data_IF_640619113470
#
_entry.id   IF_640619113470
#
_cell.length_a   1.000
_cell.length_b   1.000
_cell.length_c   1.000
_cell.angle_alpha   90.00
_cell.angle_beta   90.00
_cell.angle_gamma   90.00
#
_symmetry.space_group_name_H-M   'P 1'
#
loop_
_entity.id
_entity.type
_entity.pdbx_description
1 polymer ?
#
# COMPACT_ATOMS: atom_id res chain seq x y z
N UNK A 1 -20.55 -30.04 5.10
CA UNK A 1 -20.91 -29.49 6.49
C UNK A 1 -20.15 -28.09 5.73
N UNK A 2 -21.19 -26.65 6.07
CA UNK A 2 -20.30 -25.15 5.59
C UNK A 2 -19.46 -25.64 6.63
N UNK A 3 -18.39 -25.42 6.68
CA UNK A 3 -17.38 -24.63 7.91
C UNK A 3 -17.56 -23.49 8.61
N UNK A 4 -17.79 -23.11 9.36
CA UNK A 4 -18.12 -22.12 10.28
C UNK A 4 -16.30 -21.21 10.60
N UNK A 5 -15.57 -21.87 10.06
CA UNK A 5 -14.24 -21.29 10.40
C UNK A 5 -13.94 -20.76 9.16
N UNK A 6 -13.27 -19.33 9.39
CA UNK A 6 -12.55 -18.34 8.71
C UNK A 6 -11.36 -18.10 9.13
N UNK A 7 -10.29 -17.65 8.26
CA UNK A 7 -8.95 -17.45 8.34
C UNK A 7 -8.82 -16.21 7.46
N UNK A 8 -8.32 -14.81 8.58
CA UNK A 8 -7.41 -13.21 7.86
C UNK A 8 -6.16 -13.77 8.17
N UNK A 9 -5.55 -13.25 7.16
CA UNK A 9 -4.00 -13.31 6.89
C UNK A 9 -3.58 -11.85 6.81
N UNK A 10 -2.69 -10.80 7.74
CA UNK A 10 -2.18 -9.91 7.91
C UNK A 10 -0.94 -10.25 7.25
N UNK A 11 -0.75 -9.71 6.18
CA UNK A 11 1.11 -9.72 5.22
C UNK A 11 1.49 -8.32 5.35
N UNK A 12 2.04 -7.76 6.68
CA UNK A 12 2.63 -6.58 6.55
C UNK A 12 3.90 -6.28 6.44
N UNK A 13 4.50 -5.33 6.60
CA UNK A 13 6.01 -5.00 6.38
C UNK A 13 6.93 -6.62 7.36
N UNK A 14 6.79 -6.47 8.44
CA UNK A 14 7.60 -7.13 9.08
C UNK A 14 7.66 -8.82 9.78
N UNK A 15 5.90 -9.00 9.43
CA UNK A 15 5.51 -10.61 9.70
C UNK A 15 4.22 -10.98 9.03
N UNK A 16 4.29 -12.63 8.59
CA UNK A 16 2.68 -12.38 8.34
C UNK A 16 2.00 -13.32 10.13
N UNK A 17 0.87 -12.81 10.09
CA UNK A 17 -0.19 -12.60 11.43
C UNK A 17 -1.31 -13.30 10.76
N UNK A 18 -1.86 -14.62 11.70
CA UNK A 18 -2.95 -15.35 11.10
C UNK A 18 -3.83 -15.90 12.05
N UNK A 19 -5.18 -15.24 11.76
CA UNK A 19 -6.16 -15.19 12.63
C UNK A 19 -7.19 -16.08 12.12
N UNK A 20 -7.44 -17.37 12.77
CA UNK A 20 -8.72 -18.14 12.85
C UNK A 20 -9.94 -17.75 13.88
N UNK A 21 -10.82 -17.54 13.22
CA UNK A 21 -12.15 -17.05 13.67
C UNK A 21 -13.47 -18.23 13.57
N UNK A 22 -14.39 -18.19 14.56
CA UNK A 22 -15.96 -18.69 13.96
C UNK A 22 -16.30 -17.51 13.33
N UNK A 23 -16.89 -17.78 12.38
CA UNK A 23 -17.82 -16.91 11.10
C UNK A 23 -19.24 -16.38 12.15
N UNK A 24 -19.57 -17.03 13.16
CA UNK A 24 -20.55 -16.54 13.78
C UNK A 24 -20.60 -15.99 14.84
N UNK A 25 -19.66 -16.08 15.89
CA UNK A 25 -19.60 -15.47 16.88
C UNK A 25 -18.52 -14.46 16.82
N UNK A 26 -17.48 -14.28 16.06
CA UNK A 26 -16.34 -13.78 15.84
C UNK A 26 -15.08 -14.30 16.89
N UNK A 27 -15.21 -15.39 17.31
CA UNK A 27 -14.48 -15.28 18.70
C UNK A 27 -13.16 -16.04 18.08
N UNK A 28 -11.93 -15.91 18.54
CA UNK A 28 -10.73 -16.28 17.82
C UNK A 28 -10.34 -17.43 18.09
N UNK A 29 -10.31 -18.29 17.39
CA UNK A 29 -10.01 -19.99 17.96
C UNK A 29 -8.42 -20.42 17.77
N UNK A 30 -8.10 -19.90 16.83
CA UNK A 30 -6.03 -20.00 16.42
C UNK A 30 -5.69 -18.82 15.97
N UNK A 31 -4.44 -18.80 16.53
CA UNK A 31 -3.49 -17.99 15.80
C UNK A 31 -1.94 -18.14 15.14
N UNK A 32 -1.45 -17.66 14.39
CA UNK A 32 -0.18 -17.88 14.06
C UNK A 32 0.59 -16.53 13.78
N UNK A 33 2.25 -16.74 13.35
CA UNK A 33 3.03 -15.72 13.24
C UNK A 33 4.31 -16.24 12.98
N UNK A 34 4.56 -15.55 11.43
CA UNK A 34 5.81 -15.53 11.20
C UNK A 34 6.56 -14.30 10.78
N UNK A 35 8.17 -14.36 10.77
CA UNK A 35 8.50 -12.79 10.73
C UNK A 35 8.93 -13.03 8.97
N UNK A 36 9.51 -11.56 8.63
CA UNK A 36 9.34 -11.16 7.36
C UNK A 36 11.34 -10.94 7.61
N UNK A 37 11.68 -11.07 6.33
CA UNK A 37 13.42 -10.16 6.09
C UNK A 37 12.78 -8.89 6.51
N UNK A 38 13.90 -8.25 7.23
CA UNK A 38 14.74 -6.71 7.35
C UNK A 38 15.14 -6.32 5.82
N UNK A 39 14.48 -4.94 5.58
CA UNK A 39 14.50 -4.00 4.13
C UNK A 39 13.82 -3.43 3.71
N UNK A 40 13.70 -2.77 2.39
CA UNK A 40 12.89 -2.18 1.80
C UNK A 40 12.83 -2.97 -0.34
N UNK A 41 13.34 -4.36 0.05
CA UNK A 41 13.24 -4.93 -0.79
C UNK A 41 13.27 -6.44 -0.45
N UNK A 42 12.81 -7.12 -0.87
CA UNK A 42 12.05 -8.69 -0.13
C UNK A 42 11.66 -9.43 -1.83
N UNK A 43 12.69 -10.99 -1.44
CA UNK A 43 12.01 -11.72 -2.28
C UNK A 43 10.30 -12.26 -1.91
N UNK A 44 9.80 -12.51 -3.01
CA UNK A 44 7.71 -12.49 -2.97
C UNK A 44 7.72 -14.10 -2.27
N UNK A 45 9.04 -14.83 -2.29
CA UNK A 45 8.63 -15.96 -1.51
C UNK A 45 9.04 -16.14 -0.15
N UNK A 46 9.74 -15.11 0.28
CA UNK A 46 10.03 -14.92 1.55
C UNK A 46 8.24 -14.81 2.17
N UNK A 47 7.65 -14.14 1.96
CA UNK A 47 6.40 -13.98 2.23
C UNK A 47 5.26 -15.22 2.23
N UNK A 48 5.74 -15.96 1.50
CA UNK A 48 4.65 -17.58 0.88
C UNK A 48 5.50 -18.25 2.05
N UNK A 49 6.83 -18.41 2.19
CA UNK A 49 7.24 -19.26 2.98
C UNK A 49 6.55 -18.51 4.58
N UNK A 50 6.79 -17.30 5.24
CA UNK A 50 6.27 -16.81 6.06
C UNK A 50 4.68 -17.00 6.72
N UNK A 51 4.05 -16.95 5.42
CA UNK A 51 2.55 -17.42 5.45
C UNK A 51 2.39 -19.04 5.46
N UNK A 52 3.03 -19.97 4.93
CA UNK A 52 3.36 -21.55 5.14
C UNK A 52 3.89 -21.58 6.65
N UNK A 53 4.64 -21.09 7.61
CA UNK A 53 5.04 -21.49 9.09
C UNK A 53 4.19 -20.69 9.60
N UNK A 54 3.57 -19.43 9.55
CA UNK A 54 2.47 -18.72 10.24
C UNK A 54 0.63 -19.61 10.27
N UNK A 55 0.91 -20.49 9.08
CA UNK A 55 -0.92 -21.56 8.82
C UNK A 55 0.03 -22.78 9.06
N UNK A 56 1.24 -22.87 9.26
CA UNK A 56 1.37 -24.63 9.93
C UNK A 56 0.63 -25.26 11.03
N UNK A 57 -1.18 -26.06 10.40
CA UNK A 57 -1.92 -27.02 11.00
C UNK A 57 -2.97 -26.19 11.29
N UNK A 58 -2.90 -24.95 11.23
CA UNK A 58 -4.53 -23.55 11.84
C UNK A 58 -5.05 -24.10 10.45
N UNK A 59 -4.96 -24.09 9.50
CA UNK A 59 -6.41 -24.48 8.21
C UNK A 59 -7.30 -25.33 8.27
N UNK A 60 -6.63 -26.17 9.11
CA UNK A 60 -7.68 -27.35 9.41
C UNK A 60 -9.43 -26.84 9.84
N UNK A 61 -10.23 -27.87 8.71
CA UNK A 61 -11.69 -26.92 8.67
C UNK A 61 -12.01 -25.25 8.44
N UNK A 62 -11.25 -24.87 7.95
CA UNK A 62 -11.45 -23.53 7.71
C UNK A 62 -12.30 -23.48 6.52
N UNK A 63 -13.41 -22.80 6.12
CA UNK A 63 -13.97 -22.55 5.27
C UNK A 63 -13.69 -21.87 4.17
N UNK A 64 -13.33 -20.61 4.36
CA UNK A 64 -12.72 -19.24 3.99
C UNK A 64 -11.52 -18.36 4.56
N UNK A 65 -10.79 -17.99 3.50
CA UNK A 65 -9.83 -17.25 3.56
C UNK A 65 -9.53 -15.92 2.76
N UNK A 66 -8.72 -14.86 3.72
CA UNK A 66 -8.61 -13.55 2.75
C UNK A 66 -7.10 -13.33 3.49
N UNK A 67 -6.81 -12.37 2.61
CA UNK A 67 -5.44 -11.72 2.57
C UNK A 67 -5.61 -10.08 3.09
N UNK A 68 -4.85 -9.66 3.79
CA UNK A 68 -4.67 -8.08 4.01
C UNK A 68 -3.46 -7.95 3.40
N UNK A 69 -2.47 -7.46 2.85
CA UNK A 69 -1.02 -7.62 2.16
C UNK A 69 -0.54 -5.74 2.57
N UNK A 70 0.66 -5.34 2.62
CA UNK A 70 1.16 -4.14 2.37
C UNK A 70 1.12 -3.69 1.33
N UNK A 71 0.55 -2.57 1.25
CA UNK A 71 0.11 -1.55 0.03
C UNK A 71 1.45 -1.26 -0.80
N UNK A 72 1.09 -1.10 -2.01
CA UNK A 72 1.92 -0.08 -3.23
C UNK A 72 3.13 -1.38 -3.27
N UNK A 73 3.48 -2.11 -2.90
CA UNK A 73 4.34 -3.03 -3.38
C UNK A 73 5.01 -3.68 -4.53
N UNK A 74 5.82 -3.60 -5.75
CA UNK A 74 5.94 -4.10 -7.03
C UNK A 74 6.74 -5.24 -6.46
N UNK A 75 5.42 -6.27 -7.41
CA UNK A 75 6.02 -7.61 -7.90
C UNK A 75 5.70 -7.58 -8.99
N UNK A 76 6.89 -8.38 -9.76
CA UNK A 76 6.89 -8.10 -11.55
C UNK A 76 7.33 -9.88 -11.77
N UNK A 77 6.37 -10.31 -12.53
CA UNK A 77 6.31 -11.47 -12.54
C UNK A 77 6.83 -11.85 -14.52
N UNK A 78 7.51 -12.78 -15.03
CA UNK A 78 7.68 -12.80 -16.64
C UNK A 78 6.65 -13.62 -16.79
N UNK A 79 6.91 -14.26 -18.60
CA UNK A 79 5.93 -14.85 -18.79
C UNK A 79 5.06 -16.34 -18.47
N UNK A 80 6.31 -16.78 -17.67
CA UNK A 80 6.13 -18.44 -17.09
C UNK A 80 5.52 -17.74 -15.62
N UNK A 81 5.22 -16.40 -15.37
CA UNK A 81 4.54 -16.12 -13.72
C UNK A 81 6.20 -16.34 -12.75
N UNK A 82 7.34 -16.59 -13.17
CA UNK A 82 8.55 -16.52 -11.93
C UNK A 82 8.70 -14.80 -12.25
N UNK A 83 9.66 -14.62 -10.56
CA UNK A 83 9.54 -13.24 -10.02
C UNK A 83 10.93 -12.93 -10.93
N UNK A 84 10.65 -11.71 -11.35
CA UNK A 84 12.13 -11.00 -12.29
C UNK A 84 12.85 -10.53 -11.24
N UNK A 85 12.32 -9.89 -10.38
CA UNK A 85 13.09 -8.94 -9.42
C UNK A 85 12.51 -9.13 -7.82
N UNK A 86 13.41 -8.99 -6.90
CA UNK A 86 12.89 -8.64 -5.71
C UNK A 86 11.98 -7.09 -5.69
N UNK A 87 10.84 -7.76 -4.57
CA UNK A 87 9.77 -6.50 -4.71
C UNK A 87 10.16 -5.56 -3.72
N UNK A 88 9.90 -4.73 -4.53
CA UNK A 88 10.25 -2.78 -3.94
C UNK A 88 9.42 -2.57 -2.84
N UNK A 89 9.42 -2.66 -1.61
CA UNK A 89 8.35 -2.07 -0.87
C UNK A 89 8.14 -0.49 -0.84
N UNK A 90 6.80 -0.48 -0.09
CA UNK A 90 6.40 0.70 0.04
C UNK A 90 7.37 1.84 0.72
N UNK A 91 8.28 1.47 1.83
CA UNK A 91 9.40 2.13 2.42
C UNK A 91 10.31 2.19 1.56
N UNK A 92 10.53 1.96 0.02
CA UNK A 92 11.61 1.79 -1.16
C UNK A 92 11.62 2.94 -1.27
N UNK A 93 12.66 4.26 -1.48
CA UNK A 93 12.91 5.36 -1.23
C UNK A 93 13.44 5.64 -2.90
N UNK A 94 14.26 4.65 -3.74
CA UNK A 94 14.78 4.69 -4.67
C UNK A 94 14.18 5.26 -5.76
N UNK A 95 12.93 5.36 -6.05
CA UNK A 95 11.91 5.96 -6.71
C UNK A 95 11.50 7.42 -6.37
N UNK A 96 12.32 7.92 -5.63
CA UNK A 96 11.65 9.43 -5.37
C UNK A 96 11.72 10.50 -6.81
N UNK A 97 13.05 9.96 -7.52
CA UNK A 97 13.42 10.66 -8.38
C UNK A 97 12.35 10.77 -9.24
N UNK A 98 11.94 9.65 -9.67
CA UNK A 98 10.68 9.17 -10.95
C UNK A 98 9.65 9.99 -10.37
N UNK A 99 9.07 9.73 -8.89
CA UNK A 99 7.96 10.53 -8.69
C UNK A 99 8.08 12.07 -8.86
N UNK A 100 9.07 12.97 -8.94
CA UNK A 100 9.14 14.35 -9.12
C UNK A 100 9.03 14.08 -10.79
N UNK A 101 10.08 13.86 -11.43
CA UNK A 101 9.63 13.51 -12.82
C UNK A 101 8.60 13.48 -13.61
N UNK A 102 7.29 12.04 -12.84
CA UNK A 102 5.93 11.59 -13.59
C UNK A 102 5.10 12.94 -12.92
N UNK A 103 5.39 13.52 -11.55
CA UNK A 103 4.97 14.94 -11.40
C UNK A 103 4.62 16.15 -12.16
N UNK A 104 5.67 16.41 -12.75
CA UNK A 104 6.32 17.29 -13.68
C UNK A 104 5.75 17.19 -14.99
N UNK A 105 5.97 15.82 -15.68
CA UNK A 105 5.69 15.19 -16.90
C UNK A 105 4.46 15.91 -17.80
N UNK A 106 3.36 14.90 -16.34
CA UNK A 106 1.84 15.27 -16.64
C UNK A 106 1.08 16.46 -15.94
N UNK A 107 2.03 16.85 -14.84
CA UNK A 107 1.55 18.11 -13.76
C UNK A 107 0.28 17.64 -12.52
N UNK A 108 0.75 18.06 -11.77
CA UNK A 108 -0.09 17.51 -10.32
C UNK A 108 -1.77 17.16 -10.36
N UNK A 109 -2.31 18.82 -11.31
CA UNK A 109 -3.96 18.61 -11.08
C UNK A 109 -4.16 17.35 -12.20
N UNK A 110 -3.24 16.96 -13.25
CA UNK A 110 -3.93 16.07 -14.57
C UNK A 110 -3.74 14.42 -13.53
N UNK A 111 -2.57 14.15 -13.09
CA UNK A 111 -2.43 13.23 -12.06
C UNK A 111 -4.15 13.04 -11.20
N UNK A 112 -4.03 14.55 -9.79
CA UNK A 112 -4.94 14.16 -9.10
C UNK A 112 -6.43 13.82 -9.60
N UNK A 113 -6.71 14.57 -11.08
CA UNK A 113 -7.99 14.27 -11.75
C UNK A 113 -8.04 12.63 -12.43
N UNK A 114 -6.80 11.88 -12.67
CA UNK A 114 -6.77 11.15 -13.52
C UNK A 114 -6.74 9.90 -12.59
N UNK A 115 -6.32 9.95 -11.26
CA UNK A 115 -6.11 8.23 -10.12
C UNK A 115 -6.32 8.81 -9.27
N UNK A 116 -6.93 10.51 -8.62
CA UNK A 116 -7.04 11.13 -7.32
C UNK A 116 -5.84 11.05 -6.43
N UNK A 117 -4.78 11.34 -6.96
CA UNK A 117 -3.38 11.25 -5.95
C UNK A 117 -2.23 11.72 -6.57
N UNK A 118 -1.25 12.05 -6.18
CA UNK A 118 0.01 12.72 -7.13
C UNK A 118 1.27 11.08 -6.84
N UNK A 119 2.07 10.77 -7.74
CA UNK A 119 3.07 9.94 -7.78
C UNK A 119 4.01 10.33 -6.53
N UNK A 120 4.03 9.34 -5.54
CA UNK A 120 4.43 9.22 -4.53
C UNK A 120 5.74 8.49 -4.87
N UNK A 121 7.00 8.31 -3.86
CA UNK A 121 7.87 7.06 -4.33
C UNK A 121 7.26 5.86 -3.49
N UNK A 122 7.04 5.53 -2.56
CA UNK A 122 6.06 4.43 -2.30
C UNK A 122 5.05 3.91 -3.37
N UNK A 123 4.56 4.50 -4.40
CA UNK A 123 3.58 3.78 -5.18
C UNK A 123 3.95 2.94 -6.24
N UNK A 124 3.42 2.26 -7.03
CA UNK A 124 3.72 1.47 -8.10
C UNK A 124 4.41 1.86 -9.19
N UNK A 125 3.46 2.78 -9.15
CA UNK A 125 4.11 3.41 -10.37
C UNK A 125 5.18 4.41 -11.07
N UNK A 126 6.00 4.52 -9.52
CA UNK A 126 6.96 5.16 -9.56
C UNK A 126 8.13 4.25 -9.46
N UNK A 127 8.02 3.17 -9.18
CA UNK A 127 8.95 1.87 -9.01
C UNK A 127 9.41 1.10 -10.52
N UNK A 128 7.68 1.48 -11.07
CA UNK A 128 8.27 0.95 -12.38
C UNK A 128 8.36 1.85 -13.35
N UNK A 129 8.45 3.22 -13.36
CA UNK A 129 9.37 4.06 -13.66
C UNK A 129 10.91 4.02 -13.32
N UNK A 130 10.96 3.80 -12.22
CA UNK A 130 12.87 3.97 -11.85
C UNK A 130 13.35 2.38 -12.52
N UNK A 131 12.29 1.49 -12.38
CA UNK A 131 12.64 0.18 -13.16
C UNK A 131 13.51 0.35 -14.80
N UNK A 132 12.42 1.06 -15.01
CA UNK A 132 12.37 1.23 -16.73
C UNK A 132 13.73 2.24 -16.92
N UNK A 133 14.10 2.85 -16.14
CA UNK A 133 15.32 3.95 -16.58
C UNK A 133 16.34 3.35 -16.04
N UNK A 134 16.43 2.55 -14.66
CA UNK A 134 17.56 1.60 -14.33
C UNK A 134 17.94 0.37 -14.19
N UNK A 135 17.00 -0.70 -14.72
CA UNK A 135 17.10 -2.09 -15.07
C UNK A 135 16.15 -2.43 -16.35
N UNK A 136 16.72 -1.45 -17.39
CA UNK A 136 15.71 -1.84 -18.56
C UNK A 136 15.48 -3.14 -19.26
N UNK A 137 16.38 -4.05 -18.66
CA UNK A 137 16.95 -5.56 -19.03
C UNK A 137 16.08 -6.32 -18.51
N UNK A 138 15.85 -6.07 -17.58
CA UNK A 138 14.82 -6.68 -16.14
C UNK A 138 13.09 -6.06 -16.47
N UNK A 139 13.07 -5.00 -17.37
CA UNK A 139 11.86 -4.44 -17.31
C UNK A 139 11.13 -5.48 -18.38
N UNK A 140 11.98 -5.26 -19.54
CA UNK A 140 11.99 -5.83 -20.87
C UNK A 140 11.38 -7.03 -20.59
N UNK A 141 11.76 -7.87 -19.60
CA UNK A 141 11.33 -9.05 -18.84
C UNK A 141 9.49 -9.78 -18.53
N UNK A 142 9.46 -7.98 -18.02
CA UNK A 142 8.27 -8.02 -17.04
C UNK A 142 6.78 -8.54 -17.60
N UNK A 143 6.04 -9.50 -17.92
CA UNK A 143 4.92 -9.51 -18.48
C UNK A 143 3.87 -9.12 -17.53
N UNK A 144 3.84 -9.19 -15.79
CA UNK A 144 3.09 -8.94 -15.11
C UNK A 144 3.30 -8.16 -14.15
N UNK A 145 2.22 -7.57 -13.40
CA UNK A 145 2.62 -6.67 -11.90
C UNK A 145 1.71 -6.84 -11.10
N UNK A 146 1.95 -7.14 -10.28
CA UNK A 146 0.85 -7.63 -8.62
C UNK A 146 1.41 -6.47 -7.75
N UNK A 147 0.44 -6.24 -7.08
CA UNK A 147 0.79 -5.92 -5.68
C UNK A 147 1.33 -7.18 -4.50
N UNK A 148 1.83 -6.83 -3.37
CA UNK A 148 2.27 -7.89 -2.58
C UNK A 148 0.73 -8.73 -1.99
N UNK A 149 -0.27 -8.89 -1.98
CA UNK A 149 -1.54 -8.57 -1.25
C UNK A 149 -1.89 -9.84 -3.00
N UNK A 150 -2.17 -9.20 -4.08
CA UNK A 150 -2.01 -9.74 -5.17
C UNK A 150 -1.73 -11.41 -5.09
N UNK A 151 -0.26 -11.12 -5.28
CA UNK A 151 0.38 -12.13 -5.30
C UNK A 151 0.64 -13.18 -4.41
N UNK A 152 0.33 -12.96 -3.32
CA UNK A 152 -0.06 -13.77 -1.76
C UNK A 152 -1.34 -14.92 -2.42
N UNK A 153 -3.03 -13.60 -2.53
CA UNK A 153 -3.98 -14.04 -3.06
C UNK A 153 -3.42 -15.17 -3.97
N UNK A 154 -2.81 -14.97 -5.43
CA UNK A 154 -3.20 -15.94 -6.28
C UNK A 154 -1.98 -16.75 -5.84
N UNK A 155 -1.22 -16.95 -5.09
CA UNK A 155 -0.22 -18.10 -4.87
C UNK A 155 -0.95 -18.85 -3.87
N UNK A 156 -2.41 -18.87 -3.37
CA UNK A 156 -3.58 -19.67 -2.74
C UNK A 156 -4.32 -20.40 -3.79
N UNK A 157 -4.60 -19.39 -4.83
CA UNK A 157 -5.54 -20.25 -5.68
C UNK A 157 -5.08 -21.12 -6.22
N UNK A 158 -6.17 -21.87 -6.67
CA UNK A 158 -5.96 -23.45 -7.89
C UNK A 158 -5.17 -23.44 -9.21
N UNK A 159 -4.51 -23.91 -9.59
CA UNK A 159 -3.07 -23.73 -10.78
C UNK A 159 -4.46 -22.89 -12.04
N UNK A 160 -3.61 -21.76 -12.55
CA UNK A 160 -4.53 -21.57 -13.96
C UNK A 160 -5.47 -20.54 -13.47
N UNK A 161 -5.52 -20.33 -12.60
CA UNK A 161 -6.54 -19.04 -11.97
C UNK A 161 -5.85 -17.84 -12.45
N UNK A 162 -6.34 -16.66 -12.84
CA UNK A 162 -5.27 -15.14 -13.08
C UNK A 162 -5.64 -14.57 -11.60
N UNK A 163 -4.79 -14.42 -11.49
CA UNK A 163 -4.51 -12.93 -10.74
C UNK A 163 -5.78 -12.14 -10.38
N UNK A 164 -6.10 -11.84 -9.09
CA UNK A 164 -6.95 -10.95 -8.77
C UNK A 164 -6.82 -9.74 -7.68
N UNK A 165 -7.22 -8.56 -7.73
CA UNK A 165 -7.04 -7.45 -6.64
C UNK A 165 -8.19 -7.27 -6.54
N UNK A 166 -8.73 -6.17 -4.78
CA UNK A 166 -9.12 -4.87 -4.19
C UNK A 166 -8.97 -4.00 -5.54
N UNK A 167 -10.09 -3.08 -5.30
CA UNK A 167 -10.28 -1.80 -5.58
C UNK A 167 -9.36 -0.51 -4.61
N UNK A 168 -9.68 -1.03 -3.49
CA UNK A 168 -8.85 -0.48 -2.53
C UNK A 168 -7.49 -0.62 -2.61
N UNK A 169 -6.88 -1.15 -2.70
CA UNK A 169 -5.23 -1.87 -3.37
C UNK A 169 -5.19 -1.61 -4.63
N UNK A 170 -5.65 -1.50 -5.40
CA UNK A 170 -5.51 -0.86 -7.03
C UNK A 170 -5.21 0.92 -6.93
N UNK A 171 -6.16 1.37 -6.09
CA UNK A 171 -6.10 2.70 -5.58
C UNK A 171 -5.13 3.62 -5.28
N UNK A 172 -3.72 2.71 -5.03
CA UNK A 172 -2.44 2.96 -4.50
C UNK A 172 -1.09 2.62 -5.31
N UNK A 173 -1.55 1.90 -6.87
CA UNK A 173 -1.12 1.95 -7.64
C UNK A 173 0.03 3.22 -8.51
N UNK A 174 -1.16 3.68 -8.78
CA UNK A 174 -0.87 5.57 -9.03
C UNK A 174 -1.32 5.31 -10.75
N UNK A 175 -1.80 4.00 -11.41
CA UNK A 175 -2.40 3.70 -12.78
C UNK A 175 -3.65 3.45 -12.58
N UNK A 176 -4.49 3.60 -11.46
CA UNK A 176 -5.86 3.29 -11.63
C UNK A 176 -6.76 4.29 -10.80
N UNK A 177 -8.07 4.43 -11.88
CA UNK A 177 -9.03 5.32 -11.75
C UNK A 177 -9.90 5.11 -10.40
N UNK A 178 -10.25 5.16 -9.25
CA UNK A 178 -11.25 4.95 -8.36
C UNK A 178 -12.19 5.77 -8.48
N UNK A 179 -12.99 6.73 -9.51
CA UNK A 179 -13.78 7.40 -9.91
C UNK A 179 -14.49 6.48 -11.05
N UNK A 180 -13.68 5.68 -12.00
CA UNK A 180 -14.11 4.87 -13.26
C UNK A 180 -14.10 3.57 -12.76
N UNK A 181 -13.17 3.21 -11.96
CA UNK A 181 -12.95 1.84 -11.38
C UNK A 181 -12.01 0.98 -12.59
N UNK A 182 -11.25 1.71 -13.32
CA UNK A 182 -10.95 1.65 -14.45
C UNK A 182 -9.37 1.48 -14.19
N UNK A 183 -8.24 0.45 -14.70
CA UNK A 183 -6.91 0.56 -14.70
C UNK A 183 -6.98 1.88 -15.97
N UNK A 184 -5.72 2.98 -15.73
CA UNK A 184 -5.45 4.17 -16.42
C UNK A 184 -3.89 3.59 -17.05
N UNK A 185 -4.32 2.58 -18.31
CA UNK A 185 -3.02 2.09 -19.14
C UNK A 185 -2.30 3.13 -20.05
N UNK A 186 -2.90 4.21 -20.26
CA UNK A 186 -1.61 5.28 -20.76
C UNK A 186 -0.78 5.51 -19.74
N UNK A 187 -1.05 6.31 -18.19
CA UNK A 187 -0.31 6.47 -17.00
C UNK A 187 0.99 4.91 -17.15
N UNK A 188 0.18 3.64 -17.41
CA UNK A 188 1.19 2.82 -17.17
C UNK A 188 2.08 2.81 -17.91
N UNK A 189 1.73 2.51 -19.29
CA UNK A 189 2.91 2.57 -20.32
C UNK A 189 3.66 3.75 -20.48
N UNK A 190 3.04 5.65 -19.55
CA UNK A 190 4.10 6.62 -19.55
C UNK A 190 5.11 6.14 -18.91
N UNK A 191 5.01 5.89 -17.66
CA UNK A 191 5.88 5.57 -17.02
C UNK A 191 6.46 4.21 -16.73
N UNK A 192 6.36 2.78 -17.45
CA UNK A 192 6.86 2.40 -18.06
C UNK A 192 8.05 1.99 -18.75
N UNK A 193 8.20 3.03 -20.17
CA UNK A 193 9.01 3.70 -21.16
C UNK A 193 7.89 2.96 -22.36
N UNK A 194 6.59 3.34 -22.56
CA UNK A 194 6.26 2.04 -23.32
C UNK A 194 5.61 1.07 -23.23
N UNK A 195 5.71 0.46 -21.94
CA UNK A 195 5.37 -1.30 -22.10
C UNK A 195 4.46 -1.12 -21.40
N UNK A 196 3.47 -2.48 -21.64
CA UNK A 196 2.06 -2.59 -20.95
C UNK A 196 2.04 -4.13 -20.40
N UNK A 197 2.79 -4.16 -19.12
CA UNK A 197 2.07 -5.43 -18.44
C UNK A 197 1.06 -6.05 -18.47
N UNK A 198 0.80 -7.28 -17.85
CA UNK A 198 -0.84 -7.73 -17.58
C UNK A 198 -0.82 -7.29 -15.98
N UNK A 199 -2.21 -6.91 -15.58
CA UNK A 199 -2.51 -6.67 -14.26
C UNK A 199 -3.44 -7.34 -14.03
N UNK A 200 -3.78 -7.70 -12.24
CA UNK A 200 -4.90 -8.26 -11.84
C UNK A 200 -6.19 -7.75 -12.31
N UNK A 201 -7.20 -9.05 -12.91
CA UNK A 201 -8.49 -8.27 -12.41
C UNK A 201 -8.91 -7.72 -11.30
N UNK A 202 -9.52 -6.63 -11.31
CA UNK A 202 -10.09 -6.08 -10.11
C UNK A 202 -12.01 -6.59 -9.89
N UNK A 203 -11.91 -6.54 -9.00
CA UNK A 203 -13.41 -7.43 -7.68
C UNK A 203 -13.79 -7.00 -7.29
N UNK A 204 -15.04 -7.26 -6.90
CA UNK A 204 -15.60 -6.37 -5.90
C UNK A 204 -15.71 -7.18 -4.53
N UNK A 205 -15.88 -6.45 -3.16
CA UNK A 205 -15.30 -7.14 -1.90
C UNK A 205 -16.42 -8.44 -1.37
N UNK A 206 -17.38 -8.55 -2.00
CA UNK A 206 -18.15 -9.77 -2.06
C UNK A 206 -18.03 -11.08 -3.06
N UNK A 207 -16.96 -10.37 -3.72
CA UNK A 207 -16.54 -11.34 -4.94
C UNK A 207 -15.99 -12.69 -4.38
N UNK A 208 -15.91 -13.46 -5.04
CA UNK A 208 -14.81 -14.23 -4.45
C UNK A 208 -13.32 -14.21 -5.47
N UNK A 209 -12.33 -14.78 -5.30
CA UNK A 209 -11.22 -15.05 -6.04
C UNK A 209 -11.12 -15.91 -6.52
N UNK A 210 -11.27 -17.33 -5.93
CA UNK A 210 -11.90 -18.75 -6.29
C UNK A 210 -11.31 -19.26 -4.99
N UNK A 211 -10.78 -20.60 -4.97
CA UNK A 211 -10.57 -21.31 -3.98
C UNK A 211 -9.08 -21.93 -4.35
N UNK A 212 -8.21 -22.48 -2.74
CA UNK A 212 -7.69 -22.95 -3.12
C UNK A 212 -8.05 -24.75 -3.68
N UNK A 213 -6.68 -25.58 -3.15
CA UNK A 213 -6.34 -26.48 -4.24
C UNK A 213 -7.26 -27.87 -2.75
N UNK A 214 -7.70 -27.28 -1.64
CA UNK A 214 -7.81 -27.91 -1.06
C UNK A 214 -9.58 -27.13 -0.71
N UNK A 215 -9.89 -26.92 -1.84
CA UNK A 215 -11.31 -26.23 -1.37
C UNK A 215 -12.12 -25.04 -0.51
N UNK A 216 -11.14 -24.37 -0.39
CA UNK A 216 -11.04 -23.45 1.19
C UNK A 216 -11.64 -22.63 -0.18
N UNK A 217 -12.37 -21.25 -0.14
CA UNK A 217 -12.78 -19.89 -0.36
C UNK A 217 -11.94 -19.16 -0.45
N UNK A 218 -11.33 -18.64 -0.80
CA UNK A 218 -10.31 -17.52 -1.25
C UNK A 218 -11.35 -16.33 -1.81
N UNK A 219 -11.12 -15.17 -0.94
CA UNK A 219 -11.64 -13.58 -1.22
C UNK A 219 -11.11 -12.71 -1.95
N UNK A 220 -11.68 -11.92 -2.35
CA UNK A 220 -10.61 -10.64 -2.58
C UNK A 220 -9.46 -10.49 -1.91
N UNK A 221 -9.60 -10.09 -0.96
CA UNK A 221 -8.57 -9.54 0.10
C UNK A 221 -8.81 -8.47 -0.11
N UNK A 222 -7.40 -7.65 0.51
CA UNK A 222 -7.34 -5.70 0.17
C UNK A 222 -5.45 -5.59 0.77
N UNK A 223 -5.68 -4.26 0.74
CA UNK A 223 -4.49 -3.60 1.40
C UNK A 223 -4.50 -3.71 3.34
N UNK A 224 -3.57 -3.82 3.33
CA UNK A 224 -3.66 -3.47 5.14
C UNK A 224 -4.00 -2.39 6.13
N UNK A 225 -3.98 -1.32 5.30
CA UNK A 225 -4.63 -0.50 5.86
C UNK A 225 -6.34 -0.13 5.61
N UNK A 226 -6.91 -0.95 4.65
CA UNK A 226 -8.00 -1.00 4.11
C UNK A 226 -8.31 -2.32 5.66
N UNK A 227 -7.73 -3.22 5.03
CA UNK A 227 -8.07 -4.50 6.55
C UNK A 227 -8.57 -3.67 7.75
N UNK A 228 -7.93 -3.26 7.87
CA UNK A 228 -7.76 -2.88 9.17
C UNK A 228 -8.48 -1.84 9.55
N UNK A 229 -9.29 -0.69 8.78
CA UNK A 229 -10.10 0.11 8.47
C UNK A 229 -11.54 -0.66 9.14
N UNK A 230 -11.57 -2.06 7.85
CA UNK A 230 -13.25 -2.89 7.79
C UNK A 230 -13.10 -3.41 9.51
N UNK A 231 -11.52 -4.07 9.69
CA UNK A 231 -11.82 -4.87 11.25
C UNK A 231 -12.32 -3.85 12.36
N UNK A 232 -12.05 -1.99 11.94
CA UNK A 232 -12.21 -1.53 13.35
C UNK A 232 -13.90 -0.58 13.05
N UNK A 233 -14.52 -1.14 11.70
CA UNK A 233 -15.97 -1.02 11.31
C UNK A 233 -16.08 0.64 11.18
N UNK A 234 -14.72 1.32 10.64
CA UNK A 234 -14.80 2.86 10.51
C UNK A 234 -15.51 3.11 8.92
N UNK A 235 -16.44 4.14 9.76
CA UNK A 235 -17.95 4.69 8.93
C UNK A 235 -17.08 5.78 7.97
N UNK A 236 -17.74 5.89 7.28
CA UNK A 236 -17.42 6.87 5.90
C UNK A 236 -16.96 7.94 6.47
N UNK A 237 -17.14 8.89 7.46
CA UNK A 237 -16.99 10.03 8.01
C UNK A 237 -16.23 9.87 8.97
N UNK A 238 -15.18 8.84 9.57
CA UNK A 238 -14.22 8.73 10.02
C UNK A 238 -13.45 9.21 9.96
N UNK A 239 -12.38 9.74 10.27
CA UNK A 239 -11.44 10.85 10.05
C UNK A 239 -9.64 9.33 10.15
N UNK A 240 -9.35 9.41 9.16
CA UNK A 240 -8.10 8.70 9.25
C UNK A 240 -6.53 8.97 9.51
N UNK A 241 -6.81 10.54 10.09
CA UNK A 241 -5.85 11.20 11.06
C UNK A 241 -5.35 10.46 11.99
N UNK A 242 -6.13 9.45 12.52
CA UNK A 242 -5.75 8.50 13.61
C UNK A 242 -4.82 7.34 13.61
N UNK A 243 -4.63 7.23 12.27
CA UNK A 243 -3.89 5.84 11.82
C UNK A 243 -2.91 5.53 11.17
N UNK A 244 -2.12 7.39 10.94
CA UNK A 244 -1.24 7.19 10.26
C UNK A 244 -0.03 6.98 11.35
N UNK A 245 0.96 6.41 11.20
CA UNK A 245 2.23 6.64 12.27
C UNK A 245 2.04 8.32 12.08
N UNK A 246 2.58 8.40 13.61
CA UNK A 246 2.68 10.00 13.20
C UNK A 246 3.89 10.56 12.40
N UNK A 247 3.28 11.23 11.33
CA UNK A 247 3.88 12.19 10.37
C UNK A 247 4.69 13.04 11.31
N UNK A 248 5.85 13.45 11.61
CA UNK A 248 6.51 14.53 11.88
C UNK A 248 5.72 15.68 11.68
N UNK A 249 4.88 16.47 12.66
CA UNK A 249 3.75 17.60 12.82
C UNK A 249 4.74 18.57 12.08
N UNK A 250 4.14 18.92 10.51
CA UNK A 250 3.94 20.00 9.81
C UNK A 250 2.61 20.95 10.41
N UNK A 251 2.75 22.14 11.01
CA UNK A 251 2.03 22.38 11.83
C UNK A 251 0.20 22.51 11.38
N UNK A 252 -0.47 22.10 11.91
CA UNK A 252 -2.17 22.76 11.48
C UNK A 252 -2.29 23.90 11.24
N UNK A 253 -2.68 24.82 10.39
CA UNK A 253 -3.33 26.07 10.64
C UNK A 253 -4.19 26.28 11.63
N UNK A 254 -3.95 26.90 12.05
CA UNK A 254 -5.23 27.63 13.68
C UNK A 254 -6.13 27.84 13.11
N UNK A 255 -7.31 27.89 13.65
CA UNK A 255 -8.37 28.09 13.00
C UNK A 255 -8.24 29.65 13.69
N UNK A 256 -8.55 30.61 12.56
CA UNK A 256 -8.57 32.17 12.41
C UNK A 256 -9.78 32.32 13.55
N UNK A 257 -9.71 33.34 14.91
CA UNK A 257 -10.01 33.61 15.62
C UNK A 257 -11.44 34.63 14.44
N UNK A 258 -12.70 34.53 15.09
CA UNK A 258 -13.73 36.32 14.55
C UNK A 258 -12.57 37.19 15.01
N UNK A 259 -12.17 38.13 13.94
CA UNK A 259 -12.44 39.42 14.38
C UNK A 259 -13.46 40.60 14.96
N UNK A 260 -13.10 40.68 15.61
CA UNK A 260 -13.73 41.97 16.50
C UNK A 260 -13.97 43.23 15.33
N UNK A 261 -14.99 43.74 15.71
CA UNK A 261 -14.78 45.35 14.91
C UNK A 261 -14.36 46.60 15.27
N UNK A 262 -13.59 46.84 14.24
CA UNK A 262 -12.92 48.05 14.45
C UNK A 262 -13.71 49.38 15.83
N UNK A 263 -12.97 49.79 16.63
CA UNK A 263 -13.08 50.64 17.38
C UNK A 263 -11.70 51.65 17.61
N UNK A 264 -11.85 52.66 16.99
CA UNK A 264 -10.89 53.86 16.21
C UNK A 264 -10.31 54.29 18.07
N UNK A 265 -9.13 54.64 18.26
CA UNK A 265 -8.41 56.05 19.10
C UNK A 265 -7.09 55.45 18.78
N UNK A 266 -5.82 56.59 18.82
CA UNK A 266 -4.73 57.33 18.64
C UNK A 266 -4.29 56.94 19.31
N UNK A 267 -2.77 56.75 19.23
CA UNK A 267 -1.26 57.19 19.88
C UNK A 267 -0.54 56.58 20.98
N UNK A 268 0.85 56.86 21.05
CA UNK A 268 1.73 57.18 20.61
C UNK A 268 2.83 55.70 20.71
N UNK A 269 3.70 55.95 19.49
CA UNK A 269 4.78 55.11 19.72
C UNK A 269 5.95 55.26 21.13
N UNK A 270 6.84 54.10 21.66
CA UNK A 270 8.60 54.28 21.95
C UNK A 270 9.39 53.68 21.68
N UNK A 271 10.32 53.45 22.17
CA UNK A 271 11.66 53.37 21.01
C UNK A 271 12.44 51.72 20.98
N UNK A 272 13.22 51.98 19.96
CA UNK A 272 13.59 50.54 20.20
C UNK A 272 14.37 50.38 20.65
N UNK A 273 14.72 49.12 21.19
CA UNK A 273 15.54 48.04 22.29
C UNK A 273 16.52 47.07 21.22
N UNK A 274 18.13 47.31 21.26
CA UNK A 274 18.64 46.60 20.44
C UNK A 274 19.26 45.91 21.58
N UNK A 275 19.11 44.65 21.21
CA UNK A 275 19.97 43.16 22.04
C UNK A 275 20.46 42.27 20.84
N UNK A 276 21.69 42.69 21.01
CA UNK A 276 22.92 41.35 20.10
C UNK A 276 22.73 39.77 20.69
N UNK A 277 22.34 39.34 19.99
CA UNK A 277 22.72 37.71 20.18
C UNK A 277 24.26 37.57 20.17
N UNK A 278 24.79 36.47 21.20
CA UNK A 278 26.29 35.95 21.21
C UNK A 278 26.51 34.82 20.14
N UNK A 279 27.31 34.57 19.86
CA UNK A 279 27.72 33.41 18.84
C UNK A 279 27.76 32.17 19.70
N UNK A 280 28.12 31.06 18.61
CA UNK A 280 27.96 29.76 20.00
C UNK A 280 29.90 29.74 19.78
N UNK A 281 30.36 29.43 20.94
CA UNK A 281 31.68 28.72 20.87
C UNK A 281 31.77 27.35 20.44
N UNK A 282 32.99 26.82 19.83
CA UNK A 282 33.27 25.64 19.95
C UNK A 282 33.86 25.31 20.47
N UNK A 283 33.91 23.61 20.70
CA UNK A 283 34.62 22.66 20.36
C UNK A 283 35.65 22.21 21.85
N UNK A 284 35.93 21.07 22.20
CA UNK A 284 36.45 20.19 21.52
C UNK A 284 36.38 18.43 22.04
N UNK A 285 36.71 17.23 20.91
CA UNK A 285 36.64 15.95 21.25
C UNK A 285 37.22 15.17 22.22
N UNK A 286 36.26 13.96 22.77
CA UNK A 286 36.62 12.89 22.78
C UNK A 286 35.51 11.79 22.52
#
# INVERSE_FOLDING_TARGET
MSSDLVAGIDSSTQSTKVVVCDANTGEIVRTGRAAHPDGTEVAPAAWWDAFREATDGLLDGVGAIGVGGQQHGMVTLDESGEVVRPALLWNDTRSAKAAEDLGAELGPENWAKSVGSLPVASFTVTKLRWMADNEPELADRVARVLLPHDWLTWRLLDDGTEPVTDRGDASGTGYFSPATGEYRKDLLAHAFGGRTPELPKVIGPAEAAGHTRNGILVSAGTGDNMAAALGLELAPATSWSRWAPAAPSSASPKPRAPTPPASSRDSPTPPAVSSRWPAPSTRPAC
#
